data_IF_394595952515
#
_entry.id   IF_394595952515
#
_cell.length_a   1.000
_cell.length_b   1.000
_cell.length_c   1.000
_cell.angle_alpha   90.00
_cell.angle_beta   90.00
_cell.angle_gamma   90.00
#
_symmetry.space_group_name_H-M   'P 1'
#
loop_
_entity.id
_entity.type
_entity.pdbx_description
1 polymer ?
#
# COMPACT_ATOMS: atom_id res chain seq x y z
N UNK A 1 -38.55 -25.45 15.37
CA UNK A 1 -37.56 -24.54 15.08
C UNK A 1 -36.35 -24.59 14.13
N UNK A 2 -36.37 -24.44 13.06
CA UNK A 2 -35.56 -25.15 12.59
C UNK A 2 -33.70 -24.80 12.86
N UNK A 3 -32.89 -25.23 13.63
CA UNK A 3 -31.50 -24.66 14.41
C UNK A 3 -31.37 -23.00 13.45
N UNK A 4 -31.92 -21.89 14.71
CA UNK A 4 -31.77 -20.78 14.13
C UNK A 4 -29.97 -20.41 14.52
N UNK A 5 -29.85 -21.39 15.65
CA UNK A 5 -27.98 -20.92 15.88
C UNK A 5 -27.14 -21.25 14.58
N UNK A 6 -27.60 -22.93 13.97
CA UNK A 6 -26.73 -23.17 12.81
C UNK A 6 -26.96 -22.16 11.29
N UNK A 7 -27.82 -21.40 11.53
CA UNK A 7 -27.73 -20.27 10.29
C UNK A 7 -27.48 -19.29 10.28
N UNK A 8 -27.50 -18.78 11.92
CA UNK A 8 -26.27 -17.31 12.63
C UNK A 8 -25.01 -17.81 12.13
N UNK A 9 -24.42 -18.94 12.68
CA UNK A 9 -23.19 -19.68 12.66
C UNK A 9 -22.79 -19.74 10.70
N UNK A 10 -23.48 -19.70 10.36
CA UNK A 10 -22.99 -19.88 8.81
C UNK A 10 -23.08 -18.27 8.21
N UNK A 11 -23.87 -17.45 8.43
CA UNK A 11 -23.77 -16.55 8.44
C UNK A 11 -22.54 -15.64 8.74
N UNK A 12 -22.00 -15.97 10.13
CA UNK A 12 -20.49 -15.73 10.03
C UNK A 12 -19.62 -15.63 9.86
N UNK A 13 -19.31 -17.42 9.51
CA UNK A 13 -18.70 -17.75 8.32
C UNK A 13 -18.64 -16.91 7.49
N UNK A 14 -19.31 -17.22 6.57
CA UNK A 14 -19.37 -16.19 5.10
C UNK A 14 -19.49 -14.39 5.42
N UNK A 15 -19.26 -13.85 6.54
CA UNK A 15 -19.30 -12.63 6.54
C UNK A 15 -17.70 -12.42 6.73
N UNK A 16 -16.48 -13.67 7.90
CA UNK A 16 -15.46 -13.52 7.90
C UNK A 16 -14.73 -13.83 6.84
N UNK A 17 -15.17 -14.63 5.73
CA UNK A 17 -14.79 -15.27 4.30
C UNK A 17 -14.55 -13.95 3.23
N UNK A 18 -15.50 -13.19 3.59
CA UNK A 18 -15.94 -12.14 2.55
C UNK A 18 -14.57 -10.85 3.07
N UNK A 19 -14.26 -11.08 4.92
CA UNK A 19 -13.79 -10.02 5.30
C UNK A 19 -12.28 -10.03 4.77
N UNK A 20 -11.99 -11.63 4.81
CA UNK A 20 -10.65 -11.93 4.92
C UNK A 20 -9.62 -12.18 2.94
N UNK A 21 -10.75 -12.10 2.23
CA UNK A 21 -10.63 -12.08 1.10
C UNK A 21 -10.24 -10.46 0.50
N UNK A 22 -11.55 -9.49 0.81
CA UNK A 22 -11.18 -8.10 0.68
C UNK A 22 -9.76 -7.18 1.40
N UNK A 23 -9.57 -8.31 2.36
CA UNK A 23 -7.81 -7.86 2.90
C UNK A 23 -6.92 -7.97 2.42
N UNK A 24 -7.03 -8.95 0.85
CA UNK A 24 -5.76 -9.32 0.39
C UNK A 24 -4.69 -8.42 -0.16
N UNK A 25 -4.75 -7.22 -0.23
CA UNK A 25 -3.42 -6.50 -0.91
C UNK A 25 -2.01 -6.94 0.00
N UNK A 26 -0.90 -6.61 -0.64
CA UNK A 26 -0.26 -6.42 0.41
C UNK A 26 0.30 -5.12 0.72
N UNK A 27 0.99 -4.96 2.20
CA UNK A 27 0.87 -3.80 2.55
C UNK A 27 2.25 -2.92 0.96
N UNK A 28 1.16 -2.05 0.92
CA UNK A 28 2.54 -1.35 -0.04
C UNK A 28 3.40 -0.59 0.91
N UNK A 29 4.61 -1.30 0.91
CA UNK A 29 5.96 -0.72 1.24
C UNK A 29 6.02 0.97 1.28
N UNK A 30 5.96 1.36 2.37
CA UNK A 30 6.26 2.84 2.81
C UNK A 30 7.59 3.01 3.49
N UNK A 31 8.41 3.87 3.44
CA UNK A 31 9.52 4.35 3.71
C UNK A 31 9.48 5.64 4.89
N UNK A 32 9.57 5.80 5.85
CA UNK A 32 10.11 7.23 6.15
C UNK A 32 11.47 8.28 5.75
N UNK A 33 11.74 7.48 4.67
CA UNK A 33 12.85 8.54 4.28
C UNK A 33 12.53 9.58 3.79
N UNK A 34 11.62 9.86 3.14
CA UNK A 34 11.35 11.18 2.10
C UNK A 34 10.19 12.01 2.77
N UNK A 35 10.11 12.99 3.50
CA UNK A 35 8.87 13.83 3.40
C UNK A 35 8.36 14.46 2.18
N UNK A 36 6.87 14.30 2.39
CA UNK A 36 6.67 15.00 1.14
C UNK A 36 6.29 16.14 1.01
N UNK A 37 6.78 17.64 0.31
CA UNK A 37 6.40 18.42 0.29
C UNK A 37 4.81 19.26 0.57
N UNK A 38 4.46 18.35 -0.37
CA UNK A 38 2.91 18.75 0.01
C UNK A 38 1.79 18.55 0.93
N UNK A 39 2.14 17.00 1.45
CA UNK A 39 1.37 16.56 2.54
C UNK A 39 1.70 16.85 3.48
N UNK A 40 3.62 16.85 3.80
CA UNK A 40 4.39 17.04 4.82
C UNK A 40 4.15 15.43 5.38
N UNK A 41 3.53 14.54 5.06
CA UNK A 41 3.85 13.29 6.05
C UNK A 41 5.42 12.45 5.58
N UNK A 42 5.78 12.10 6.17
CA UNK A 42 6.94 10.47 5.41
C UNK A 42 6.65 9.46 5.39
N UNK A 43 4.94 9.48 4.60
CA UNK A 43 4.76 7.96 4.46
C UNK A 43 4.63 8.10 3.06
N UNK A 44 5.56 7.19 2.29
CA UNK A 44 5.99 7.43 0.82
C UNK A 44 6.42 6.16 0.66
N UNK A 45 6.55 5.85 -1.09
CA UNK A 45 6.85 4.42 -1.92
C UNK A 45 7.99 4.95 -2.74
N UNK A 46 9.17 4.51 -2.47
CA UNK A 46 10.11 4.75 -3.60
C UNK A 46 10.48 3.37 -4.18
N UNK A 47 10.98 3.47 -5.95
CA UNK A 47 11.26 2.48 -6.72
C UNK A 47 12.81 3.43 -7.15
N UNK A 48 13.57 2.89 -7.85
CA UNK A 48 15.18 2.73 -8.19
C UNK A 48 15.13 2.47 -9.63
N UNK A 49 15.25 3.49 -10.51
CA UNK A 49 15.37 3.17 -11.99
C UNK A 49 16.77 3.70 -12.24
N UNK A 50 17.81 2.58 -13.24
CA UNK A 50 18.57 3.71 -14.11
C UNK A 50 18.06 4.26 -15.20
N UNK A 51 18.11 5.21 -15.20
CA UNK A 51 16.89 6.37 -16.10
C UNK A 51 18.74 7.25 -17.04
N UNK A 52 19.92 7.22 -16.26
CA UNK A 52 21.21 7.71 -16.91
C UNK A 52 22.20 6.75 -17.39
N UNK A 53 23.12 7.22 -18.32
CA UNK A 53 24.66 6.45 -18.56
C UNK A 53 25.17 5.67 -17.11
N UNK A 54 25.80 4.71 -17.59
CA UNK A 54 26.40 3.50 -16.32
C UNK A 54 27.37 4.40 -15.16
N UNK A 55 27.68 5.52 -15.40
CA UNK A 55 28.27 6.05 -14.63
C UNK A 55 28.23 6.92 -13.64
N UNK A 56 26.34 7.39 -13.69
CA UNK A 56 25.90 8.06 -13.18
C UNK A 56 25.07 7.58 -12.15
N UNK A 57 24.47 7.72 -11.05
CA UNK A 57 23.88 7.21 -10.08
C UNK A 57 22.56 7.03 -10.18
N UNK A 58 22.05 5.90 -10.04
CA UNK A 58 20.49 5.65 -10.12
C UNK A 58 19.70 6.56 -10.18
N UNK A 59 18.24 6.76 -10.85
CA UNK A 59 17.65 7.60 -10.22
C UNK A 59 16.55 6.74 -9.46
N UNK A 60 16.03 7.94 -8.48
CA UNK A 60 14.96 6.89 -7.20
C UNK A 60 13.78 7.99 -7.56
N UNK A 61 12.58 7.14 -7.94
CA UNK A 61 11.57 7.79 -7.96
C UNK A 61 10.67 7.53 -7.15
N UNK A 62 10.05 8.71 -6.09
CA UNK A 62 9.26 8.47 -5.04
C UNK A 62 7.80 9.18 -5.20
N UNK A 63 6.81 8.13 -4.31
CA UNK A 63 5.51 8.77 -4.59
C UNK A 63 4.98 8.54 -3.17
N UNK A 64 4.06 9.88 -3.13
CA UNK A 64 3.87 9.86 -1.70
C UNK A 64 2.49 9.17 -1.18
N UNK A 65 2.06 8.26 -0.62
CA UNK A 65 0.88 7.52 -0.45
C UNK A 65 -0.70 8.16 -0.45
N UNK A 66 -0.25 8.92 0.76
CA UNK A 66 -1.93 9.86 1.10
C UNK A 66 -2.09 11.15 0.00
N UNK A 67 -0.96 11.93 -0.57
CA UNK A 67 -1.54 12.56 -1.75
C UNK A 67 -1.04 12.88 -2.83
N UNK A 68 -0.57 11.50 -3.32
CA UNK A 68 0.05 10.96 -4.98
C UNK A 68 0.65 10.98 -5.54
N UNK A 69 1.72 12.67 -5.03
CA UNK A 69 2.76 13.48 -5.23
C UNK A 69 3.77 12.51 -5.92
N UNK A 70 4.01 12.49 -7.41
CA UNK A 70 5.46 12.03 -7.15
C UNK A 70 6.59 12.77 -7.73
N UNK A 71 7.82 12.61 -7.42
CA UNK A 71 8.65 13.37 -7.47
C UNK A 71 9.89 12.33 -8.06
N UNK A 72 11.04 13.05 -8.46
CA UNK A 72 12.47 12.67 -8.98
C UNK A 72 13.67 12.89 -7.86
N UNK A 73 14.39 11.98 -6.87
CA UNK A 73 15.41 12.02 -6.41
C UNK A 73 16.58 11.77 -7.07
N UNK A 74 17.68 12.67 -7.59
CA UNK A 74 18.82 12.70 -8.64
C UNK A 74 19.78 12.59 -7.72
#
# INVERSE_FOLDING_TARGET
>A
MANDQGRAENQQIKDKDLFECERGGPPKATTDQFKCGRCKQWKCTYYQLQTRSADEPMTIFVTCVNCNNHWKFC
#
